data_IF_352768279778
#
_entry.id   IF_352768279778
#
_cell.length_a   1.000
_cell.length_b   1.000
_cell.length_c   1.000
_cell.angle_alpha   90.00
_cell.angle_beta   90.00
_cell.angle_gamma   90.00
#
_symmetry.space_group_name_H-M   'P 1'
#
loop_
_entity.id
_entity.type
_entity.pdbx_description
1 polymer ?
#
# COMPACT_ATOMS: atom_id res chain seq x y z
N UNK A 1 -4.98 -36.99 -6.24
CA UNK A 1 -4.77 -35.86 -6.90
C UNK A 1 -3.47 -35.40 -6.69
N UNK A 2 -2.73 -35.04 -7.32
CA UNK A 2 -1.34 -34.12 -6.81
C UNK A 2 -1.50 -32.91 -6.48
N UNK A 3 -1.27 -32.20 -4.89
CA UNK A 3 -1.22 -31.03 -4.88
C UNK A 3 -0.44 -29.79 -6.02
N UNK A 4 -1.05 -29.19 -6.82
CA UNK A 4 -0.16 -28.33 -8.06
C UNK A 4 0.72 -27.42 -7.43
N UNK A 5 1.59 -27.24 -7.18
CA UNK A 5 2.77 -26.47 -6.68
C UNK A 5 3.74 -25.20 -7.41
N UNK A 6 3.30 -23.91 -7.34
CA UNK A 6 3.78 -22.77 -7.98
C UNK A 6 4.92 -21.70 -7.28
N UNK A 7 5.54 -21.51 -8.42
CA UNK A 7 5.98 -20.26 -7.35
C UNK A 7 6.07 -18.82 -8.62
N UNK A 8 5.97 -17.39 -7.45
CA UNK A 8 5.40 -16.32 -8.50
C UNK A 8 6.45 -15.42 -7.64
N UNK A 9 7.05 -14.80 -8.46
CA UNK A 9 8.15 -13.21 -8.24
C UNK A 9 7.47 -12.11 -8.11
N UNK A 10 7.13 -11.52 -7.10
CA UNK A 10 6.71 -10.23 -6.67
C UNK A 10 7.01 -9.56 -6.03
N UNK A 11 6.36 -8.21 -5.42
CA UNK A 11 7.43 -6.95 -4.13
C UNK A 11 6.28 -7.17 -3.20
N UNK A 12 6.84 -7.34 -2.14
CA UNK A 12 5.96 -6.64 -0.97
C UNK A 12 5.64 -5.84 -0.43
N UNK A 13 4.17 -6.14 0.15
CA UNK A 13 3.31 -4.27 -0.02
C UNK A 13 3.17 -3.84 1.84
N UNK A 14 4.42 -4.23 2.18
CA UNK A 14 3.44 -4.08 3.89
C UNK A 14 4.49 -3.02 4.18
N UNK A 15 5.19 -2.00 3.05
CA UNK A 15 5.94 -0.65 3.10
C UNK A 15 6.48 -0.17 1.76
N UNK A 16 7.25 0.98 1.92
CA UNK A 16 7.59 1.79 0.68
C UNK A 16 8.96 0.72 0.27
N UNK A 17 9.85 0.22 1.20
CA UNK A 17 10.82 -0.85 0.77
C UNK A 17 10.60 -1.60 -0.45
N UNK A 18 9.38 -2.01 -0.78
CA UNK A 18 8.89 -2.88 -1.77
C UNK A 18 10.08 -3.74 -2.22
N UNK A 19 10.35 -4.92 -1.18
CA UNK A 19 11.33 -5.81 -1.58
C UNK A 19 10.59 -7.16 -2.25
N UNK A 20 12.01 -7.57 -3.17
CA UNK A 20 11.40 -8.28 -3.84
C UNK A 20 10.80 -9.78 -3.14
N UNK A 21 10.28 -10.40 -3.54
CA UNK A 21 9.94 -11.99 -2.86
C UNK A 21 9.56 -12.76 -3.76
N UNK A 22 9.42 -13.77 -3.42
CA UNK A 22 9.14 -14.96 -4.17
C UNK A 22 8.09 -16.08 -3.67
N UNK A 23 7.17 -15.84 -4.05
CA UNK A 23 5.80 -16.67 -3.23
C UNK A 23 5.49 -17.67 -3.75
N UNK A 24 5.30 -18.96 -2.72
CA UNK A 24 4.93 -20.52 -3.12
C UNK A 24 3.60 -20.58 -3.48
N UNK A 25 2.76 -21.33 -3.98
CA UNK A 25 1.54 -21.43 -4.05
C UNK A 25 1.38 -23.04 -4.39
N UNK A 26 0.45 -23.45 -3.48
CA UNK A 26 -0.12 -24.77 -3.31
C UNK A 26 -2.03 -24.78 -3.67
N UNK A 27 -2.23 -25.35 -5.18
CA UNK A 27 -3.43 -24.77 -5.48
C UNK A 27 -4.51 -23.88 -5.44
N UNK A 28 -3.19 -22.84 -5.96
CA UNK A 28 -3.36 -21.47 -5.96
C UNK A 28 -3.73 -20.26 -4.84
N UNK A 29 -3.63 -21.03 -3.56
CA UNK A 29 -3.34 -20.65 -2.24
C UNK A 29 -2.03 -20.10 -1.75
N UNK A 30 -1.95 -18.89 -1.49
CA UNK A 30 -0.06 -18.65 -0.73
C UNK A 30 0.14 -19.36 0.68
N UNK A 31 1.19 -20.20 0.68
CA UNK A 31 1.53 -21.12 1.95
C UNK A 31 2.74 -20.56 2.44
N UNK A 32 3.71 -19.69 1.73
CA UNK A 32 5.06 -19.17 1.87
C UNK A 32 4.79 -17.94 1.34
N UNK A 33 6.21 -17.48 1.84
CA UNK A 33 6.90 -15.95 0.99
C UNK A 33 8.51 -16.44 1.46
N UNK A 34 9.44 -15.99 0.14
CA UNK A 34 10.60 -15.85 0.94
C UNK A 34 11.14 -14.10 -0.07
N UNK A 35 12.15 -14.11 0.92
CA UNK A 35 13.30 -12.63 -0.14
C UNK A 35 13.44 -13.38 -1.56
N UNK A 36 13.74 -12.78 -2.22
CA UNK A 36 14.20 -12.47 -3.43
C UNK A 36 15.61 -12.42 -4.10
N UNK A 37 16.33 -13.03 -4.01
CA UNK A 37 17.74 -12.81 -3.80
C UNK A 37 18.25 -11.93 -5.15
N UNK A 38 17.86 -12.55 -6.00
CA UNK A 38 18.18 -11.28 -7.60
C UNK A 38 17.11 -9.88 -7.61
N UNK A 39 16.75 -9.73 -6.50
CA UNK A 39 15.98 -8.34 -6.47
C UNK A 39 17.39 -7.39 -5.98
N UNK A 40 17.10 -6.31 -7.02
CA UNK A 40 18.43 -5.29 -6.86
C UNK A 40 18.43 -4.24 -6.06
N UNK A 41 17.44 -4.25 -4.62
CA UNK A 41 17.39 -3.20 -3.86
C UNK A 41 17.22 -3.90 -2.64
N UNK A 42 16.59 -5.28 -2.32
CA UNK A 42 16.18 -6.23 -0.98
C UNK A 42 17.39 -7.21 -0.86
N UNK A 43 17.98 -7.82 -1.86
CA UNK A 43 18.91 -8.51 -2.04
C UNK A 43 18.53 -10.03 -1.37
N UNK A 44 16.94 -10.61 -1.40
CA UNK A 44 16.50 -11.56 -0.31
C UNK A 44 16.48 -11.12 0.76
N UNK A 45 16.65 -10.14 1.61
CA UNK A 45 16.27 -9.52 2.83
C UNK A 45 14.64 -9.30 2.72
N UNK A 46 14.38 -9.79 3.86
CA UNK A 46 12.89 -9.71 4.43
C UNK A 46 12.81 -9.63 5.70
N UNK A 47 11.92 -8.25 6.72
CA UNK A 47 11.68 -8.09 7.68
C UNK A 47 10.87 -9.13 8.05
N UNK A 48 10.14 -8.67 9.33
CA UNK A 48 9.03 -9.72 10.15
C UNK A 48 7.45 -9.25 9.72
N UNK A 49 7.67 -7.85 9.09
CA UNK A 49 6.50 -7.54 8.02
C UNK A 49 6.00 -8.62 7.14
N UNK A 50 7.03 -8.64 5.97
CA UNK A 50 7.04 -9.48 5.53
C UNK A 50 6.69 -11.21 5.96
N UNK A 51 7.31 -11.37 6.42
CA UNK A 51 7.17 -12.57 7.14
C UNK A 51 5.78 -13.15 7.46
N UNK A 52 4.93 -12.71 8.10
CA UNK A 52 3.34 -12.16 8.39
C UNK A 52 2.64 -11.57 7.22
N UNK A 53 2.74 -11.29 5.91
CA UNK A 53 2.09 -11.56 4.93
C UNK A 53 1.29 -13.01 4.42
N UNK A 54 1.92 -14.15 4.61
CA UNK A 54 1.14 -15.01 4.60
C UNK A 54 -0.27 -15.06 5.56
N UNK A 55 0.54 -15.15 7.00
CA UNK A 55 -0.60 -15.62 7.94
C UNK A 55 -1.63 -13.98 7.40
N UNK A 56 -1.46 -12.95 6.72
CA UNK A 56 -2.37 -11.92 6.90
C UNK A 56 -3.66 -12.50 6.04
N UNK A 57 -2.59 -12.90 4.52
CA UNK A 57 -3.46 -12.86 3.46
C UNK A 57 -4.42 -14.34 3.55
N UNK A 58 -4.15 -15.35 4.58
CA UNK A 58 -5.01 -16.60 4.71
C UNK A 58 -5.70 -16.35 6.19
N UNK A 59 -5.92 -15.19 6.70
CA UNK A 59 -6.77 -15.34 7.96
C UNK A 59 -8.03 -15.54 8.12
N UNK A 60 -8.18 -15.85 9.20
CA UNK A 60 -10.17 -16.48 8.75
C UNK A 60 -11.00 -15.46 9.10
N UNK A 61 -10.64 -14.37 9.74
CA UNK A 61 -11.17 -13.03 9.73
C UNK A 61 -11.11 -12.02 8.26
N UNK A 62 -10.27 -12.31 7.77
CA UNK A 62 -10.33 -11.77 6.45
C UNK A 62 -11.46 -11.20 6.25
N UNK A 63 -12.21 -10.25 5.88
CA UNK A 63 -12.54 -9.98 4.82
C UNK A 63 -12.79 -10.02 3.27
N UNK A 64 -13.71 -10.99 2.83
CA UNK A 64 -13.59 -11.69 2.37
C UNK A 64 -15.13 -10.99 1.06
N UNK A 65 -16.12 -10.55 1.90
CA UNK A 65 -17.41 -9.37 1.05
C UNK A 65 -17.66 -8.33 1.36
N UNK A 66 -18.02 -7.31 0.92
CA UNK A 66 -19.02 -6.49 1.33
C UNK A 66 -19.81 -6.55 3.01
N UNK A 67 -19.56 -5.85 3.55
CA UNK A 67 -20.31 -5.86 5.17
C UNK A 67 -21.46 -4.42 4.73
N UNK A 68 -22.20 -4.36 5.34
CA UNK A 68 -23.45 -3.47 5.88
C UNK A 68 -23.77 -3.08 7.09
N UNK A 69 -23.62 -2.14 7.50
CA UNK A 69 -23.75 -2.17 9.30
C UNK A 69 -25.55 -1.78 9.38
N UNK A 70 -26.17 -2.83 10.11
CA UNK A 70 -27.57 -3.01 10.59
C UNK A 70 -27.28 -2.91 12.29
N UNK A 71 -27.66 -1.41 12.87
CA UNK A 71 -27.62 -1.40 14.02
C UNK A 71 -26.03 -1.24 14.55
N UNK A 72 -26.18 -2.80 15.51
CA UNK A 72 -24.81 -3.07 16.22
C UNK A 72 -24.10 -4.16 15.65
N UNK A 73 -25.07 -5.15 14.19
CA UNK A 73 -24.97 -5.87 13.76
C UNK A 73 -23.82 -5.76 12.20
N UNK A 74 -23.47 -6.40 11.51
CA UNK A 74 -23.21 -6.39 10.13
C UNK A 74 -23.28 -7.41 9.17
N UNK A 75 -23.91 -7.16 8.35
CA UNK A 75 -24.55 -8.35 7.28
C UNK A 75 -23.86 -8.67 6.11
N UNK A 76 -23.41 -10.02 5.76
CA UNK A 76 -22.69 -9.51 4.47
C UNK A 76 -23.61 -9.31 3.08
N UNK A 77 -23.10 -8.46 2.14
CA UNK A 77 -23.59 -8.13 1.17
C UNK A 77 -23.24 -9.13 -0.33
N UNK A 78 -23.69 -9.08 -1.29
CA UNK A 78 -23.29 -9.36 -2.58
C UNK A 78 -22.50 -8.09 -3.51
N UNK A 79 -21.23 -8.46 -4.02
CA UNK A 79 -20.07 -7.43 -4.37
C UNK A 79 -21.15 -6.37 -5.25
N UNK A 80 -22.42 -6.93 -6.02
CA UNK A 80 -23.42 -5.90 -6.81
C UNK A 80 -24.18 -5.28 -6.41
N UNK A 81 -24.71 -6.02 -5.43
CA UNK A 81 -25.82 -5.28 -4.27
C UNK A 81 -24.84 -3.84 -3.83
N UNK A 82 -23.60 -4.12 -2.88
CA UNK A 82 -23.22 -3.19 -2.29
C UNK A 82 -22.81 -1.86 -3.30
N UNK A 83 -22.71 -2.05 -4.47
CA UNK A 83 -22.23 -0.90 -5.35
C UNK A 83 -23.12 -0.28 -5.69
N UNK A 84 -24.69 -1.33 -6.45
CA UNK A 84 -26.08 -0.02 -6.16
C UNK A 84 -26.49 0.12 -5.23
N UNK A 85 -26.44 0.12 -4.22
CA UNK A 85 -27.19 0.86 -3.19
C UNK A 85 -25.72 2.13 -3.00
N UNK A 86 -24.48 1.95 -3.13
CA UNK A 86 -23.26 3.10 -2.67
C UNK A 86 -23.94 4.10 -3.97
N UNK A 87 -24.04 3.46 -5.24
CA UNK A 87 -24.26 4.44 -6.30
C UNK A 87 -25.60 5.27 -5.85
N UNK A 88 -26.58 4.61 -5.55
CA UNK A 88 -28.22 5.22 -5.40
C UNK A 88 -28.10 6.57 -4.57
N UNK A 89 -27.58 6.00 -3.60
CA UNK A 89 -26.77 7.21 -2.55
C UNK A 89 -26.07 8.46 -2.53
N UNK A 90 -25.16 8.13 -3.43
CA UNK A 90 -23.86 8.88 -4.06
C UNK A 90 -24.90 10.20 -5.22
N UNK A 91 -26.09 8.96 -6.22
CA UNK A 91 -26.32 10.00 -7.34
C UNK A 91 -28.00 10.97 -6.23
N UNK A 92 -28.09 10.59 -5.50
CA UNK A 92 -28.87 11.09 -4.08
C UNK A 92 -28.45 12.83 -3.87
N UNK A 93 -27.75 12.81 -2.96
CA UNK A 93 -26.46 13.44 -2.75
C UNK A 93 -26.02 14.46 -3.80
N UNK A 94 -25.18 13.89 -4.96
CA UNK A 94 -25.79 14.77 -5.89
C UNK A 94 -26.70 15.77 -6.76
N UNK A 95 -27.85 15.01 -6.78
CA UNK A 95 -28.86 15.79 -7.24
C UNK A 95 -29.36 16.33 -5.91
N UNK A 96 -29.31 16.17 -5.03
CA UNK A 96 -29.07 17.46 -3.57
C UNK A 96 -28.69 18.43 -3.41
N UNK A 97 -27.00 18.30 -3.26
CA UNK A 97 -26.24 19.04 -2.90
C UNK A 97 -24.96 19.78 -3.91
N UNK A 98 -25.44 19.12 -5.06
CA UNK A 98 -24.31 19.06 -5.85
C UNK A 98 -23.31 18.27 -6.02
N UNK A 99 -22.32 17.91 -6.95
CA UNK A 99 -21.43 16.96 -6.81
C UNK A 99 -19.95 17.48 -5.89
N UNK A 100 -19.89 18.98 -5.34
CA UNK A 100 -18.85 19.28 -5.03
C UNK A 100 -19.47 18.84 -3.14
N UNK A 101 -20.37 18.16 -2.87
CA UNK A 101 -20.79 17.69 -1.30
C UNK A 101 -20.12 15.98 -1.39
N UNK A 102 -19.34 15.66 -2.38
CA UNK A 102 -18.76 14.09 -2.32
C UNK A 102 -17.25 14.95 -2.58
N UNK A 103 -16.52 13.94 -1.57
CA UNK A 103 -15.03 14.14 -1.55
C UNK A 103 -14.44 12.90 -1.35
N UNK A 104 -12.99 12.50 -1.98
CA UNK A 104 -12.19 11.47 -1.74
C UNK A 104 -11.17 11.97 -0.73
N UNK A 105 -10.84 11.10 0.28
CA UNK A 105 -9.59 11.56 1.07
C UNK A 105 -9.27 10.43 1.34
N UNK A 106 -8.05 10.36 0.66
CA UNK A 106 -6.77 9.44 0.78
C UNK A 106 -5.43 9.52 1.73
N UNK A 107 -4.96 8.58 2.12
CA UNK A 107 -3.74 8.22 2.93
C UNK A 107 -2.44 8.20 1.84
N UNK A 108 -1.52 7.97 2.55
CA UNK A 108 -0.48 6.76 1.55
C UNK A 108 -0.39 5.89 1.25
N UNK A 109 -0.65 5.12 0.41
CA UNK A 109 -1.22 3.63 -0.41
C UNK A 109 0.51 3.50 -0.79
N UNK A 110 1.19 2.73 -0.41
CA UNK A 110 2.49 1.97 -0.14
C UNK A 110 2.39 1.25 -1.44
N UNK A 111 3.01 2.19 -2.84
CA UNK A 111 2.85 1.38 -4.02
C UNK A 111 1.74 1.09 -4.80
N UNK A 112 0.26 1.94 -4.59
CA UNK A 112 -0.85 1.74 -5.15
C UNK A 112 -1.60 2.71 -5.80
N UNK A 113 -0.76 3.19 -6.93
CA UNK A 113 -0.45 4.24 -7.24
C UNK A 113 -1.91 3.71 -8.21
N UNK A 114 -2.45 3.00 -8.88
CA UNK A 114 -3.53 2.53 -9.53
C UNK A 114 -4.85 2.78 -9.02
N UNK A 115 -4.73 2.66 -7.47
CA UNK A 115 -5.73 2.92 -6.46
C UNK A 115 -6.06 4.77 -6.48
N UNK A 116 -5.08 5.12 -6.38
CA UNK A 116 -4.82 6.29 -6.35
C UNK A 116 -5.51 7.19 -7.33
N UNK A 117 -5.15 6.70 -8.74
CA UNK A 117 -5.44 6.81 -9.89
C UNK A 117 -6.49 6.73 -10.46
N UNK A 118 -7.77 5.54 -9.82
CA UNK A 118 -8.52 5.02 -9.92
C UNK A 118 -9.85 6.08 -9.46
N UNK A 119 -9.05 6.25 -7.96
CA UNK A 119 -9.85 7.42 -7.37
C UNK A 119 -10.19 8.96 -7.60
N UNK A 120 -8.91 9.16 -8.53
CA UNK A 120 -8.90 10.43 -8.61
C UNK A 120 -9.44 10.63 -10.01
N UNK A 121 -9.72 9.59 -11.10
CA UNK A 121 -10.96 9.38 -11.92
C UNK A 121 -12.34 9.37 -11.54
N UNK A 122 -12.14 8.19 -10.22
CA UNK A 122 -13.97 8.34 -10.13
C UNK A 122 -14.11 10.02 -9.42
N UNK A 123 -13.74 10.11 -8.61
CA UNK A 123 -14.35 12.14 -8.45
C UNK A 123 -14.02 13.00 -9.45
N UNK A 124 -13.31 12.95 -10.03
CA UNK A 124 -13.29 13.86 -11.37
C UNK A 124 -14.70 13.67 -12.37
N UNK A 125 -14.74 12.28 -12.47
CA UNK A 125 -15.75 11.65 -13.14
C UNK A 125 -17.26 12.18 -12.98
N UNK A 126 -17.52 11.88 -11.47
CA UNK A 126 -18.57 12.81 -10.69
C UNK A 126 -18.55 14.53 -10.70
N UNK A 127 -17.38 15.23 -10.90
CA UNK A 127 -17.45 16.54 -11.39
C UNK A 127 -17.49 17.11 -10.15
N UNK A 128 -16.96 16.56 -9.15
CA UNK A 128 -16.29 17.19 -7.95
C UNK A 128 -14.34 17.39 -7.95
N UNK A 129 -14.43 18.24 -7.14
CA UNK A 129 -12.78 18.59 -7.34
C UNK A 129 -12.46 18.53 -5.79
N UNK A 130 -13.03 17.91 -5.25
CA UNK A 130 -12.71 17.85 -3.38
C UNK A 130 -11.63 16.33 -3.52
N UNK A 131 -10.54 16.24 -4.33
CA UNK A 131 -9.92 15.16 -4.22
C UNK A 131 -8.64 15.57 -2.48
N UNK A 132 -8.89 14.98 -1.68
CA UNK A 132 -7.86 15.27 -0.62
C UNK A 132 -7.03 14.42 -0.20
N UNK A 133 -5.70 14.36 0.04
CA UNK A 133 -4.49 14.06 0.72
C UNK A 133 -3.84 14.06 2.00
N UNK A 134 -3.34 13.83 2.77
CA UNK A 134 -2.17 14.16 3.42
C UNK A 134 -1.05 14.54 3.10
N UNK A 135 -1.15 14.07 1.74
CA UNK A 135 0.69 14.55 1.37
C UNK A 135 1.12 16.10 1.57
N UNK A 136 -0.04 16.51 1.15
CA UNK A 136 1.02 18.22 1.75
C UNK A 136 1.69 18.31 3.14
N UNK A 137 1.21 17.55 4.37
CA UNK A 137 1.82 17.35 5.42
C UNK A 137 2.64 16.28 5.22
N UNK A 138 2.50 15.30 4.48
CA UNK A 138 3.09 14.14 5.06
C UNK A 138 4.56 13.99 4.40
N UNK A 139 4.60 14.15 3.13
CA UNK A 139 6.35 14.12 2.00
C UNK A 139 6.48 15.63 1.00
N UNK A 140 5.18 15.95 0.52
CA UNK A 140 5.14 16.82 -0.52
C UNK A 140 6.37 18.27 -0.30
N UNK A 141 6.35 18.80 1.18
CA UNK A 141 7.66 19.61 1.46
C UNK A 141 8.52 19.41 1.34
N UNK A 142 8.76 18.06 1.80
CA UNK A 142 10.18 17.34 1.78
C UNK A 142 10.73 17.10 0.61
N UNK A 143 9.70 16.08 -0.33
CA UNK A 143 10.05 16.45 -1.46
C UNK A 143 10.29 17.42 -2.36
N UNK A 144 9.96 18.73 -2.10
CA UNK A 144 10.11 19.94 -2.68
C UNK A 144 11.05 20.58 -2.75
N UNK A 145 11.47 20.46 -0.92
CA UNK A 145 12.88 20.44 -1.09
C UNK A 145 13.83 20.08 -1.35
N UNK A 146 13.80 19.15 -1.51
CA UNK A 146 14.76 18.21 -2.43
C UNK A 146 15.08 18.20 -3.46
N UNK A 147 13.67 18.61 -4.49
CA UNK A 147 14.00 19.05 -5.74
C UNK A 147 14.10 20.27 -5.93
N UNK A 148 14.52 21.59 -4.93
CA UNK A 148 14.70 22.83 -5.01
C UNK A 148 16.03 22.95 -4.78
N UNK A 149 16.99 22.02 -4.27
CA UNK A 149 18.27 21.93 -3.54
C UNK A 149 18.81 20.94 -4.64
N UNK A 150 18.88 19.51 -5.41
CA UNK A 150 19.20 18.80 -5.64
C UNK A 150 18.65 18.51 -7.30
N UNK A 151 17.17 19.08 -7.55
CA UNK A 151 16.99 18.93 -8.63
C UNK A 151 16.04 17.64 -8.34
N UNK A 152 16.19 16.39 -7.83
CA UNK A 152 15.24 15.67 -7.93
C UNK A 152 15.35 14.91 -6.11
N UNK A 153 14.41 14.05 -5.70
CA UNK A 153 14.40 13.12 -4.79
C UNK A 153 15.64 12.20 -4.71
N UNK A 154 16.98 12.56 -3.97
CA UNK A 154 17.70 11.71 -3.83
C UNK A 154 17.48 10.07 -3.36
N UNK A 155 18.38 9.19 -3.78
CA UNK A 155 18.24 7.86 -3.33
C UNK A 155 19.35 8.21 -2.16
N UNK A 156 19.16 7.29 -0.67
CA UNK A 156 20.39 7.49 0.12
C UNK A 156 21.29 6.17 -0.63
N UNK A 157 22.86 6.38 -0.44
CA UNK A 157 23.67 5.33 -0.83
C UNK A 157 24.33 4.93 0.43
N UNK A 158 23.98 4.15 1.38
CA UNK A 158 24.35 3.63 2.51
C UNK A 158 25.50 3.01 2.59
N UNK A 159 25.79 1.98 1.78
CA UNK A 159 26.93 1.07 1.24
C UNK A 159 28.18 1.99 0.98
N UNK A 160 28.11 2.87 0.15
CA UNK A 160 29.22 4.02 0.01
C UNK A 160 29.86 4.86 1.13
N UNK A 161 28.69 5.17 1.88
CA UNK A 161 28.87 5.97 2.92
C UNK A 161 29.62 5.87 4.03
N UNK A 162 30.49 6.80 4.30
CA UNK A 162 31.59 6.75 5.55
C UNK A 162 30.95 7.30 6.76
N UNK A 163 29.50 7.77 6.81
CA UNK A 163 29.28 8.56 8.04
C UNK A 163 27.24 7.94 7.52
N UNK A 164 26.65 7.60 8.30
CA UNK A 164 25.40 7.67 8.14
C UNK A 164 24.84 8.77 9.04
N UNK A 165 23.93 9.66 8.91
CA UNK A 165 23.30 10.52 10.07
C UNK A 165 21.76 10.28 9.67
N UNK A 166 21.29 9.61 11.13
CA UNK A 166 19.65 9.53 11.09
C UNK A 166 19.11 10.68 12.51
N UNK A 167 18.15 11.17 11.20
CA UNK A 167 17.50 12.87 11.98
C UNK A 167 16.32 12.26 11.71
N UNK A 168 15.77 12.54 12.63
CA UNK A 168 14.20 12.28 13.53
C UNK A 168 13.60 11.00 12.90
N UNK A 169 14.33 10.06 12.09
CA UNK A 169 14.18 8.87 11.37
C UNK A 169 14.57 7.80 12.96
N UNK A 170 13.38 6.73 12.46
CA UNK A 170 13.37 5.10 13.36
C UNK A 170 13.36 4.29 12.43
N UNK A 171 14.28 3.53 11.71
CA UNK A 171 14.10 2.62 10.71
C UNK A 171 13.62 1.49 10.97
N UNK A 172 14.47 0.71 12.08
CA UNK A 172 13.49 -0.12 12.84
C UNK A 172 12.09 -0.15 12.38
N UNK A 173 11.14 0.43 12.84
CA UNK A 173 9.82 0.67 12.76
C UNK A 173 9.47 0.66 11.15
N UNK A 174 9.60 1.80 10.70
CA UNK A 174 9.38 2.14 9.60
C UNK A 174 9.97 1.72 8.36
N UNK A 175 11.13 1.89 8.00
CA UNK A 175 11.74 0.50 7.30
C UNK A 175 12.88 0.09 7.32
N UNK A 176 12.65 -1.33 7.73
CA UNK A 176 12.77 -2.40 8.72
C UNK A 176 14.14 -3.12 7.97
N UNK A 177 14.09 -3.04 6.43
CA UNK A 177 15.08 -3.43 5.58
C UNK A 177 16.21 -2.66 5.50
N UNK A 178 16.10 -1.01 5.47
CA UNK A 178 17.10 0.05 5.87
C UNK A 178 18.12 0.20 7.11
N UNK A 179 17.48 -0.75 7.98
CA UNK A 179 18.38 -0.89 9.53
C UNK A 179 19.18 -2.17 9.37
N UNK A 180 18.48 -2.83 8.40
CA UNK A 180 19.99 -3.92 7.87
C UNK A 180 21.22 -3.40 6.79
N UNK A 181 20.58 -2.59 6.13
CA UNK A 181 21.49 -1.84 5.12
C UNK A 181 22.62 -1.10 5.65
N UNK A 182 22.13 -0.21 6.94
CA UNK A 182 22.80 0.37 7.92
C UNK A 182 23.71 -0.38 8.33
N UNK A 183 23.33 -1.54 8.75
CA UNK A 183 24.05 -2.33 9.45
C UNK A 183 25.34 -3.37 8.89
N UNK A 184 24.79 -3.66 7.77
CA UNK A 184 25.69 -4.50 7.14
C UNK A 184 26.79 -3.31 6.54
N UNK A 185 26.75 -1.70 5.94
CA UNK A 185 27.45 -0.56 6.02
C UNK A 185 28.72 -0.42 6.88
N UNK A 186 28.36 -1.12 8.22
CA UNK A 186 29.83 -0.52 8.99
C UNK A 186 30.74 -2.01 9.16
#
# INVERSE_FOLDING_TARGET
MGVHRDTVRTLCRMCDDRCGIVVSLEDGRVVDDRGNDAHPWSHGRLCVKARAAVDIVNHPDRLLRPLKRRGNDWEELPLRQALDEIAERLQAIIARDGARSVSVWKGEATGFAQQEDLARRFIHAIGSPNYLSNDSMCWVGRFTGFKLVYGAWPNVDIENSRCVVMWGANPPFSRPNLTQRITAAR
#
